data_IF_002351888541
#
_entry.id   IF_002351888541
#
_cell.length_a   1.000
_cell.length_b   1.000
_cell.length_c   1.000
_cell.angle_alpha   90.00
_cell.angle_beta   90.00
_cell.angle_gamma   90.00
#
_symmetry.space_group_name_H-M   'P 1'
#
loop_
_entity.id
_entity.type
_entity.pdbx_description
1 polymer ?
#
# COMPACT_ATOMS: atom_id res chain seq x y z
N UNK A 1 12.19 8.52 -44.98
CA UNK A 1 11.73 7.75 -44.19
C UNK A 1 11.24 8.09 -42.97
N UNK A 2 9.63 8.28 -42.80
CA UNK A 2 9.03 8.49 -41.32
C UNK A 2 9.62 7.92 -40.67
N UNK A 3 9.73 8.63 -39.10
CA UNK A 3 10.21 7.76 -38.40
C UNK A 3 8.79 7.57 -37.71
N UNK A 4 8.22 6.31 -37.44
CA UNK A 4 7.43 5.52 -36.84
C UNK A 4 7.45 5.94 -35.48
N UNK A 5 6.50 6.78 -35.44
CA UNK A 5 6.58 7.31 -33.26
C UNK A 5 6.27 5.98 -32.93
N UNK A 6 7.15 5.50 -31.89
CA UNK A 6 6.84 4.62 -31.17
C UNK A 6 5.60 5.26 -30.28
N UNK A 7 4.46 5.20 -30.40
CA UNK A 7 3.39 5.30 -29.39
C UNK A 7 3.88 4.05 -27.86
N UNK A 8 4.43 4.63 -27.05
CA UNK A 8 4.85 4.41 -25.72
C UNK A 8 3.23 3.07 -25.64
N UNK A 9 2.98 2.16 -25.41
CA UNK A 9 1.89 1.77 -25.28
C UNK A 9 1.54 1.79 -23.67
N UNK A 10 0.75 2.99 -23.68
CA UNK A 10 0.23 3.76 -22.30
C UNK A 10 -0.17 2.58 -21.34
N UNK A 11 0.41 1.74 -21.00
CA UNK A 11 -0.07 0.62 -20.12
C UNK A 11 -1.12 0.86 -19.47
N UNK A 12 -2.41 0.68 -19.50
CA UNK A 12 -3.54 1.27 -18.53
C UNK A 12 -3.18 1.03 -17.07
N UNK A 13 -2.83 0.10 -16.74
CA UNK A 13 -2.57 -0.55 -14.97
C UNK A 13 -1.63 0.31 -14.08
N UNK A 14 -0.76 1.38 -15.06
CA UNK A 14 0.47 1.89 -14.01
C UNK A 14 -0.43 2.95 -13.30
N UNK A 15 -1.27 4.05 -13.82
CA UNK A 15 -1.84 4.70 -13.09
C UNK A 15 -2.81 4.69 -11.95
N UNK A 16 -3.68 3.52 -12.06
CA UNK A 16 -4.56 3.09 -11.77
C UNK A 16 -4.09 2.41 -10.42
N UNK A 17 -2.37 1.62 -10.21
CA UNK A 17 -1.75 0.81 -9.35
C UNK A 17 -1.15 1.92 -8.90
N UNK A 18 -0.84 3.21 -8.86
CA UNK A 18 -0.04 4.15 -8.37
C UNK A 18 -0.91 4.90 -7.35
N UNK A 19 -2.45 4.95 -7.79
CA UNK A 19 -3.05 5.80 -7.11
C UNK A 19 -3.46 5.00 -6.30
N UNK A 20 -4.17 3.46 -6.15
CA UNK A 20 -4.25 2.39 -5.28
C UNK A 20 -2.90 2.57 -3.83
N UNK A 21 -1.78 2.36 -4.41
CA UNK A 21 -0.70 2.28 -3.93
C UNK A 21 -0.97 3.71 -2.80
N UNK A 22 -1.04 5.10 -3.50
CA UNK A 22 -0.90 6.09 -2.52
C UNK A 22 -2.44 6.07 -1.34
N UNK A 23 -3.44 5.65 -2.19
CA UNK A 23 -4.84 5.71 -1.36
C UNK A 23 -4.69 4.55 -0.10
N UNK A 24 -3.94 3.72 -0.69
CA UNK A 24 -3.78 2.41 0.51
C UNK A 24 -2.81 2.51 1.95
N UNK A 25 -1.29 3.10 1.03
CA UNK A 25 -0.56 3.50 1.87
C UNK A 25 -0.56 4.59 2.91
N UNK A 26 -0.70 5.68 2.32
CA UNK A 26 -0.96 6.77 2.79
C UNK A 26 -1.78 6.75 4.22
N UNK A 27 -3.50 6.23 3.66
CA UNK A 27 -4.86 6.05 4.73
C UNK A 27 -4.27 4.98 6.00
N UNK A 28 -3.51 3.66 5.74
CA UNK A 28 -2.74 3.13 6.58
C UNK A 28 -1.99 3.42 7.63
N UNK A 29 -0.73 4.37 6.83
CA UNK A 29 0.04 5.05 8.05
C UNK A 29 -0.61 5.81 8.39
N UNK A 30 -1.75 6.55 8.67
CA UNK A 30 -2.59 7.74 9.21
C UNK A 30 -3.80 6.96 10.24
N UNK A 31 -4.61 5.72 9.60
CA UNK A 31 -4.96 4.93 10.43
C UNK A 31 -4.05 4.36 11.37
N UNK A 32 -2.82 4.11 10.92
CA UNK A 32 -2.21 2.90 12.59
C UNK A 32 -1.81 4.03 13.46
N UNK A 33 -1.26 5.04 12.83
CA UNK A 33 -1.25 6.47 14.01
C UNK A 33 -2.19 7.08 14.47
N UNK A 34 -3.55 6.88 14.22
CA UNK A 34 -4.72 7.28 14.98
C UNK A 34 -5.39 6.34 15.81
N UNK A 35 -4.68 5.20 15.12
CA UNK A 35 -5.21 4.12 16.42
C UNK A 35 -5.15 4.42 17.64
N UNK A 36 -6.11 3.66 18.55
CA UNK A 36 -5.80 3.93 19.92
C UNK A 36 -5.59 2.87 20.54
N UNK A 37 -4.99 2.12 20.48
CA UNK A 37 -4.42 0.67 20.87
C UNK A 37 -3.54 -0.15 19.85
N UNK A 38 -2.59 -0.70 20.26
CA UNK A 38 -1.62 -1.89 19.67
C UNK A 38 -2.54 -2.92 18.63
N UNK A 39 -3.89 -3.58 19.48
CA UNK A 39 -4.66 -4.72 19.01
C UNK A 39 -5.82 -3.40 17.75
N UNK A 40 -6.00 -2.73 18.21
CA UNK A 40 -7.03 -1.94 16.95
C UNK A 40 -6.21 -0.96 15.77
N UNK A 41 -4.74 -0.92 15.27
CA UNK A 41 -3.93 -1.12 14.89
C UNK A 41 -3.37 -2.39 14.20
N UNK A 42 -3.44 -3.13 14.53
CA UNK A 42 -3.33 -4.85 14.02
C UNK A 42 -4.30 -5.03 13.50
N UNK A 43 -5.54 -4.98 14.14
CA UNK A 43 -6.86 -5.26 13.40
C UNK A 43 -7.17 -4.23 11.71
N UNK A 44 -6.70 -3.28 11.58
CA UNK A 44 -6.73 -1.98 10.58
C UNK A 44 -5.66 -2.55 9.61
N UNK A 45 -4.59 -2.94 10.27
CA UNK A 45 -3.58 -3.61 9.41
C UNK A 45 -3.99 -5.07 8.20
N UNK A 46 -4.60 -5.56 9.28
CA UNK A 46 -4.80 -7.17 8.53
C UNK A 46 -6.45 -6.37 7.73
N UNK A 47 -7.20 -6.08 8.07
CA UNK A 47 -8.12 -5.38 7.26
C UNK A 47 -8.05 -4.53 5.82
N UNK A 48 -6.36 -3.68 6.10
CA UNK A 48 -6.30 -3.04 5.00
C UNK A 48 -5.34 -3.75 4.12
N UNK A 49 -4.92 -4.62 4.36
CA UNK A 49 -3.61 -5.53 3.75
C UNK A 49 -4.62 -6.64 2.85
N UNK A 50 -6.05 -7.03 4.27
CA UNK A 50 -6.68 -7.97 2.85
C UNK A 50 -7.45 -7.16 1.42
N UNK A 51 -7.86 -5.96 1.80
CA UNK A 51 -8.78 -5.31 0.98
C UNK A 51 -7.99 -4.93 -0.14
N UNK A 52 -6.20 -4.55 -0.14
CA UNK A 52 -5.46 -4.27 -1.53
C UNK A 52 -4.89 -6.16 -1.48
N UNK A 53 -4.99 -6.82 -1.02
CA UNK A 53 -5.05 -8.11 -1.96
C UNK A 53 -5.98 -8.28 -2.88
N UNK A 54 -6.95 -8.14 -2.76
CA UNK A 54 -8.28 -8.07 -3.34
C UNK A 54 -8.51 -7.08 -4.78
N UNK A 55 -7.75 -5.73 -4.30
CA UNK A 55 -7.44 -4.79 -5.41
C UNK A 55 -6.28 -4.73 -6.15
N UNK A 56 -5.39 -5.56 -5.63
CA UNK A 56 -3.53 -5.17 -6.76
C UNK A 56 -3.90 -6.50 -6.99
N UNK A 57 -3.48 -6.61 -8.11
CA UNK A 57 -3.04 -7.43 -8.78
C UNK A 57 -1.43 -7.78 -8.87
N UNK A 58 -0.78 -6.52 -8.60
CA UNK A 58 0.64 -6.98 -8.86
C UNK A 58 1.53 -7.45 -7.16
N UNK A 59 1.75 -8.19 -7.12
CA UNK A 59 2.48 -9.35 -6.00
C UNK A 59 3.56 -8.05 -5.19
N UNK A 60 4.36 -7.25 -5.84
CA UNK A 60 5.89 -6.66 -5.49
C UNK A 60 4.90 -5.92 -5.14
N UNK A 61 3.97 -5.09 -5.32
CA UNK A 61 3.14 -3.97 -4.73
C UNK A 61 2.35 -4.22 -3.07
N UNK A 62 2.22 -5.42 -3.24
CA UNK A 62 1.41 -6.66 -2.00
C UNK A 62 2.65 -6.49 -0.96
N UNK A 63 3.68 -6.91 -1.65
CA UNK A 63 4.77 -7.16 -0.23
C UNK A 63 5.13 -6.13 0.16
N UNK A 64 5.03 -5.24 -0.64
CA UNK A 64 6.23 -3.27 -0.37
C UNK A 64 4.52 -3.14 0.87
N UNK A 65 3.56 -3.24 0.78
CA UNK A 65 2.47 -2.31 1.13
C UNK A 65 2.26 -3.18 2.92
N UNK A 66 2.32 -4.29 2.24
CA UNK A 66 2.69 -5.26 3.96
C UNK A 66 3.75 -5.24 4.96
N UNK A 67 5.26 -4.52 4.10
CA UNK A 67 6.37 -4.22 4.63
C UNK A 67 6.14 -2.85 5.36
N UNK A 68 5.96 -1.91 4.82
CA UNK A 68 5.67 -0.74 4.96
C UNK A 68 4.59 -0.69 6.80
N UNK A 69 3.34 -1.04 6.45
CA UNK A 69 2.57 -1.43 7.32
C UNK A 69 2.88 -1.44 8.58
N UNK A 70 4.22 -3.21 8.19
CA UNK A 70 4.28 -3.81 9.24
C UNK A 70 5.76 -2.95 10.16
N UNK A 71 6.43 -2.34 9.48
CA UNK A 71 7.26 -1.43 10.01
C UNK A 71 6.52 -0.08 10.66
N UNK A 72 5.97 0.39 9.84
CA UNK A 72 5.13 1.69 10.99
C UNK A 72 4.22 1.17 12.48
N UNK A 73 3.75 -0.20 12.48
CA UNK A 73 3.20 -0.86 13.03
C UNK A 73 4.30 -0.78 14.37
N UNK A 74 5.45 -1.43 14.22
CA UNK A 74 6.35 -1.94 15.05
C UNK A 74 7.21 -0.58 15.24
N UNK A 75 7.22 0.91 14.62
CA UNK A 75 7.66 2.36 14.97
C UNK A 75 6.76 3.16 15.35
N UNK A 76 5.60 2.51 15.41
CA UNK A 76 4.46 3.35 16.32
C UNK A 76 4.32 2.77 17.45
N UNK A 77 3.95 1.20 17.37
CA UNK A 77 3.65 0.32 18.22
C UNK A 77 4.90 -0.74 19.04
N UNK A 78 5.77 -0.41 18.47
CA UNK A 78 7.29 -1.72 18.44
C UNK A 78 7.96 -1.64 19.78
N UNK A 79 8.17 -0.52 20.41
CA UNK A 79 8.58 -0.10 21.64
C UNK A 79 7.94 0.15 22.80
N UNK A 80 7.72 -1.00 23.42
CA UNK A 80 7.20 -1.04 25.07
C UNK A 80 9.00 -2.06 24.82
N UNK A 81 10.09 -1.69 25.66
CA UNK A 81 10.45 -2.09 26.79
C UNK A 81 9.75 -2.82 28.02
#
# INVERSE_FOLDING_TARGET
MPYDEISYDHQPGGREQEELIRKYCSGLDEHLRRARSRVEAEVVFRETCAQFDQSCESSVVRTFLKHQAQKVLEETWGKQP
#
